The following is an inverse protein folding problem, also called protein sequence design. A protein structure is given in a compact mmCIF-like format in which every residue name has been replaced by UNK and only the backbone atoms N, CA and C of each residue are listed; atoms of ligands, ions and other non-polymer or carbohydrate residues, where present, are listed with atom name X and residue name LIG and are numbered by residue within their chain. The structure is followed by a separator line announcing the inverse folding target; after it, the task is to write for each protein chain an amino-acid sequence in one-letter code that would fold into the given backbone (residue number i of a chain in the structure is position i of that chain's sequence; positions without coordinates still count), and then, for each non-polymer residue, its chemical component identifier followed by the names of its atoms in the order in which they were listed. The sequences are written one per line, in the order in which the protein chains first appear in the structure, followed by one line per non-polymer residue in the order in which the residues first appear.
data_IF_590293925896
#
_entry.id   IF_590293925896
#
_cell.length_a   1.000
_cell.length_b   1.000
_cell.length_c   1.000
_cell.angle_alpha   90.00
_cell.angle_beta   90.00
_cell.angle_gamma   90.00
#
_symmetry.space_group_name_H-M   'P 1'
#
loop_
_entity.id
_entity.type
_entity.pdbx_description
1 polymer ?
#
# COMPACT_ATOMS: atom_id res chain seq x y z
N UNK A 1 15.16 2.44 -17.27
CA UNK A 1 14.70 1.70 -16.41
C UNK A 1 13.86 2.59 -15.21
N UNK A 2 12.58 2.21 -15.12
CA UNK A 2 11.93 2.85 -13.81
C UNK A 2 12.62 2.44 -12.49
N UNK A 3 12.94 3.56 -11.60
CA UNK A 3 13.12 2.97 -9.67
C UNK A 3 11.83 3.82 -8.97
N UNK A 4 11.30 2.23 -8.62
CA UNK A 4 10.51 3.14 -7.78
C UNK A 4 10.51 3.31 -6.42
N UNK A 5 11.26 2.56 -6.20
CA UNK A 5 12.52 3.19 -4.45
C UNK A 5 12.56 4.92 -4.74
N UNK A 6 13.30 4.93 -6.02
CA UNK A 6 13.92 6.31 -5.76
C UNK A 6 12.60 7.23 -6.52
N UNK A 7 11.72 6.83 -6.56
CA UNK A 7 10.68 7.99 -7.10
C UNK A 7 10.04 8.16 -6.05
N UNK A 8 9.58 7.42 -5.11
CA UNK A 8 8.91 6.98 -3.57
C UNK A 8 9.22 7.92 -2.72
N UNK A 9 10.87 7.97 -2.88
CA UNK A 9 11.73 9.25 -1.74
C UNK A 9 12.14 10.39 -2.51
N UNK A 10 11.82 10.97 -3.58
CA UNK A 10 11.99 11.80 -4.18
C UNK A 10 10.45 13.20 -4.62
N UNK A 11 9.48 11.92 -4.79
CA UNK A 11 8.25 12.62 -4.91
C UNK A 11 7.08 12.75 -3.97
N UNK A 12 7.07 11.25 -3.22
CA UNK A 12 6.37 10.67 -2.65
C UNK A 12 6.22 11.33 -1.23
N UNK A 13 5.26 12.12 -0.33
CA UNK A 13 5.17 12.34 1.00
C UNK A 13 4.78 11.08 2.03
N UNK A 14 5.00 11.56 3.27
CA UNK A 14 4.74 10.69 3.96
C UNK A 14 3.04 10.72 4.12
N UNK A 15 2.19 10.10 4.02
CA UNK A 15 0.65 10.14 4.02
C UNK A 15 0.50 9.79 5.54
N UNK A 16 1.13 9.61 6.49
CA UNK A 16 1.08 10.64 8.08
C UNK A 16 1.10 12.14 8.18
N UNK A 17 1.70 12.37 8.03
CA UNK A 17 2.65 13.73 8.51
C UNK A 17 3.15 14.76 7.45
N UNK A 18 2.80 14.31 5.65
CA UNK A 18 3.29 15.47 4.69
C UNK A 18 4.97 15.77 4.32
N UNK A 19 5.40 14.74 5.43
CA UNK A 19 7.04 15.10 5.54
C UNK A 19 7.59 14.11 4.39
N UNK A 20 8.74 14.69 4.29
CA UNK A 20 9.68 13.97 2.93
C UNK A 20 10.09 12.14 3.25
N UNK A 21 10.03 11.75 2.18
CA UNK A 21 10.21 10.27 2.61
C UNK A 21 12.16 10.28 2.37
N UNK A 22 12.34 10.64 1.87
CA UNK A 22 14.20 11.13 1.47
C UNK A 22 15.16 10.63 1.93
N UNK A 23 14.94 10.78 3.28
CA UNK A 23 15.87 10.16 4.35
C UNK A 23 15.41 9.03 5.25
N UNK A 24 14.72 8.24 5.00
CA UNK A 24 13.75 7.26 5.38
C UNK A 24 14.81 5.70 5.72
N UNK A 25 15.05 5.14 6.28
CA UNK A 25 16.10 4.01 5.66
C UNK A 25 15.19 3.10 5.40
N UNK A 26 14.02 3.00 5.34
CA UNK A 26 13.05 2.03 4.71
C UNK A 26 12.15 2.47 3.72
N UNK A 27 11.43 1.83 3.16
CA UNK A 27 10.13 2.03 2.14
C UNK A 27 9.11 1.68 2.52
N UNK A 28 8.44 2.20 3.57
CA UNK A 28 7.36 1.77 4.36
C UNK A 28 6.19 2.11 4.04
N UNK A 29 5.79 0.83 2.94
CA UNK A 29 4.48 0.86 2.49
C UNK A 29 2.94 0.06 3.54
N UNK A 30 2.08 0.34 3.35
CA UNK A 30 1.08 0.02 4.57
C UNK A 30 0.02 -0.44 3.20
N UNK A 31 -0.63 -1.73 3.44
CA UNK A 31 -1.83 -1.94 2.35
C UNK A 31 -2.79 -1.34 3.55
N UNK A 32 -3.95 -1.01 2.84
CA UNK A 32 -4.63 -0.44 3.39
C UNK A 32 -6.24 -1.35 3.20
N UNK A 33 -7.38 -1.09 3.75
CA UNK A 33 -8.51 -2.15 3.34
C UNK A 33 -9.50 -1.47 3.34
N UNK A 34 -8.82 -0.87 2.30
CA UNK A 34 -9.78 0.42 0.76
C UNK A 34 -9.71 0.25 0.06
N UNK A 35 -10.67 0.45 -1.21
CA UNK A 35 -10.27 -0.13 -2.62
C UNK A 35 -9.80 1.36 -3.22
N UNK A 36 -8.51 0.91 -3.97
CA UNK A 36 -8.01 1.49 -5.36
C UNK A 36 -8.76 1.74 -6.46
N UNK A 37 -9.28 2.97 -6.31
CA UNK A 37 -9.89 3.17 -8.18
C UNK A 37 -8.97 3.47 -9.47
N UNK A 38 -8.04 3.44 -8.94
CA UNK A 38 -6.61 3.60 -9.90
C UNK A 38 -5.62 2.53 -9.89
N UNK A 39 -4.57 2.74 -10.66
CA UNK A 39 -4.06 1.46 -11.56
C UNK A 39 -2.71 0.73 -11.35
N UNK A 40 -2.06 2.47 -10.25
CA UNK A 40 -0.99 2.12 -9.07
C UNK A 40 -0.40 3.46 -8.41
N UNK A 41 0.16 2.94 -7.28
CA UNK A 41 0.47 1.45 -6.35
C UNK A 41 -0.93 1.42 -5.94
N UNK A 42 -0.92 -0.17 -5.65
CA UNK A 42 -2.05 -1.07 -5.67
C UNK A 42 -1.37 -1.79 -5.20
N UNK A 43 -1.71 -2.32 -3.84
CA UNK A 43 -1.40 -3.55 -3.52
C UNK A 43 -2.78 -4.97 -3.85
N UNK A 44 -2.18 -6.19 -4.84
CA UNK A 44 -3.00 -7.15 -4.90
C UNK A 44 -1.86 -8.04 -4.06
N UNK A 45 -2.83 -8.97 -3.47
CA UNK A 45 -2.03 -10.68 -2.68
C UNK A 45 -2.17 -11.49 -4.04
N UNK A 46 -1.61 -12.17 -5.05
CA UNK A 46 -1.53 -13.25 -5.79
C UNK A 46 -1.93 -14.33 -4.96
N UNK A 47 -1.80 -14.81 -3.40
CA UNK A 47 -2.40 -15.79 -2.72
C UNK A 47 -3.35 -15.91 -2.74
N UNK A 48 -4.12 -14.61 -2.63
CA UNK A 48 -5.82 -14.29 -1.91
C UNK A 48 -6.29 -14.39 -3.20
N UNK A 49 -5.87 -14.03 -4.52
CA UNK A 49 -6.25 -13.25 -5.86
C UNK A 49 -7.50 -13.70 -6.16
N UNK A 50 -8.32 -14.89 -5.88
CA UNK A 50 -9.53 -15.53 -6.10
C UNK A 50 -10.17 -15.38 -5.07
N UNK A 51 -10.14 -15.29 -3.89
CA UNK A 51 -11.11 -14.42 -3.05
C UNK A 51 -10.87 -13.27 -2.82
N UNK A 52 -10.19 -12.39 -2.66
CA UNK A 52 -9.98 -11.01 -2.41
C UNK A 52 -9.24 -10.32 -3.97
N UNK A 53 -9.82 -10.54 -5.26
CA UNK A 53 -9.58 -10.01 -6.34
C UNK A 53 -9.16 -8.60 -6.75
N UNK A 54 -9.56 -7.40 -5.55
CA UNK A 54 -9.87 -5.89 -5.50
C UNK A 54 -8.62 -5.24 -5.08
N UNK A 55 -8.58 -4.21 -6.11
CA UNK A 55 -6.95 -3.16 -5.45
C UNK A 55 -7.27 -2.74 -4.44
N UNK A 56 -6.60 -2.91 -3.79
CA UNK A 56 -5.91 -2.59 -2.29
C UNK A 56 -5.48 -0.93 -2.15
N UNK A 57 -5.47 0.13 -2.05
CA UNK A 57 -5.20 1.03 -1.77
C UNK A 57 -3.85 0.99 -0.59
N UNK A 58 -2.74 1.65 -1.44
CA UNK A 58 -1.30 2.13 -0.79
C UNK A 58 -1.22 3.17 -0.12
N UNK A 59 -0.22 2.95 1.10
CA UNK A 59 0.24 4.57 1.79
C UNK A 59 1.28 3.93 2.15
N UNK A 60 2.34 5.14 1.68
CA UNK A 60 3.78 5.74 2.33
C UNK A 60 4.29 6.32 3.57
N UNK A 61 4.63 5.91 4.55
CA UNK A 61 4.93 6.62 5.49
C UNK A 61 6.94 6.69 5.71
N UNK A 62 7.07 7.74 6.48
CA UNK A 62 8.72 7.70 7.46
C UNK A 62 8.33 6.90 8.19
N UNK A 63 9.73 6.74 8.67
CA UNK A 63 10.27 5.45 10.04
C UNK A 63 9.79 6.48 11.04
N UNK A 64 9.89 7.76 11.50
CA UNK A 64 9.54 8.06 12.47
C UNK A 64 8.04 7.86 12.57
N UNK A 65 6.74 8.35 11.72
CA UNK A 65 5.17 7.97 12.18
C UNK A 65 5.45 6.26 12.27
N UNK A 66 5.93 5.38 11.71
CA UNK A 66 5.91 4.19 11.87
C UNK A 66 6.28 3.80 13.44
N UNK A 67 7.70 4.16 13.63
CA UNK A 67 7.50 3.86 15.22
C UNK A 67 6.74 4.58 15.87
N UNK A 68 5.80 5.65 15.99
CA UNK A 68 5.21 6.24 16.79
C UNK A 68 3.98 6.02 16.65
N UNK A 69 3.97 4.53 15.16
CA UNK A 69 2.49 4.42 14.96
C UNK A 69 1.37 4.81 14.10
N UNK A 70 1.66 6.19 13.93
CA UNK A 70 0.84 7.20 13.43
C UNK A 70 0.08 6.77 12.12
N UNK A 71 -0.98 6.50 12.06
CA UNK A 71 -2.07 6.24 11.17
C UNK A 71 -2.32 6.97 9.94
N UNK A 72 -1.96 6.50 8.63
CA UNK A 72 -2.24 6.99 7.22
C UNK A 72 -3.30 7.50 7.63
N UNK A 73 -3.22 9.15 6.51
CA UNK A 73 -4.60 9.91 6.44
C UNK A 73 -4.85 10.13 5.04
N UNK A 74 -3.74 9.69 3.95
CA UNK A 74 -3.98 9.34 2.10
C UNK A 74 -3.47 8.35 2.15
N UNK A 75 -4.25 7.77 0.74
CA UNK A 75 -3.59 6.67 -0.03
C UNK A 75 -2.71 7.48 -1.19
N UNK A 76 -1.94 6.84 -1.71
CA UNK A 76 -1.47 7.84 -2.71
C UNK A 76 -1.95 6.56 -4.18
N UNK A 77 -1.77 7.12 -5.26
CA UNK A 77 -1.74 7.18 -6.69
C UNK A 77 -0.77 7.87 -6.96
N UNK A 78 0.11 7.78 -8.39
CA UNK A 78 0.63 8.11 -9.45
C UNK A 78 0.60 7.09 -10.91
N UNK A 79 0.90 7.79 -11.57
CA UNK A 79 1.22 7.55 -12.84
C UNK A 79 2.29 7.38 -13.46
N UNK A 80 2.68 7.07 -14.97
CA UNK A 80 4.15 6.84 -15.67
C UNK A 80 4.36 8.10 -15.98
N UNK A 81 3.67 9.53 -15.60
CA UNK A 81 4.39 10.71 -16.05
C UNK A 81 4.69 11.13 -14.57
N UNK A 82 4.68 10.24 -13.45
CA UNK A 82 5.46 11.11 -11.89
C UNK A 82 4.27 12.10 -11.56
N UNK A 83 3.19 11.81 -11.86
CA UNK A 83 2.45 13.01 -10.89
C UNK A 83 2.11 12.08 -9.81
N UNK A 84 2.31 13.02 -8.86
CA UNK A 84 1.24 11.89 -7.48
C UNK A 84 0.22 12.43 -6.87
N UNK A 85 -0.80 12.17 -6.60
CA UNK A 85 -1.97 12.25 -6.19
C UNK A 85 -2.13 11.61 -5.08
N UNK A 86 -2.82 12.45 -3.64
CA UNK A 86 -3.00 11.81 -2.53
C UNK A 86 -5.10 11.94 -2.08
N UNK A 87 -5.32 10.66 -1.95
CA UNK A 87 -6.56 10.65 -1.69
C UNK A 87 -6.97 10.29 -0.45
N UNK A 88 -7.79 10.95 0.64
CA UNK A 88 -8.07 10.80 1.90
C UNK A 88 -8.76 9.72 1.92
N UNK A 89 -8.16 8.80 2.76
CA UNK A 89 -8.72 7.30 3.49
C UNK A 89 -10.11 7.89 3.64
N UNK A 90 -9.98 8.02 4.48
CA UNK A 90 -12.00 8.38 4.47
C UNK A 90 -13.04 8.39 3.96
N UNK A 91 -12.60 8.86 2.61
CA UNK A 91 -13.63 9.04 1.18
C UNK A 91 -13.27 7.75 0.34
N UNK A 92 -12.29 6.85 0.68
CA UNK A 92 -12.14 5.14 -0.23
C UNK A 92 -13.14 4.43 0.49
N UNK A 93 -14.14 3.63 -0.45
CA UNK A 93 -14.76 2.74 -0.31
C UNK A 93 -13.75 1.55 0.89
N UNK A 94 -14.36 0.95 1.82
CA UNK A 94 -14.04 -0.13 2.73
C UNK A 94 -13.74 -1.41 1.66
N UNK A 95 -12.67 -2.16 2.02
CA UNK A 95 -13.12 -3.81 2.10
C UNK A 95 -12.85 -4.30 2.82
N UNK A 96 -13.31 -5.40 2.77
CA UNK A 96 -12.94 -6.59 4.27
C UNK A 96 -11.94 -6.67 4.27
N UNK A 97 -10.98 -6.45 5.68
CA UNK A 97 -9.81 -6.96 5.97
C UNK A 97 -9.58 -8.49 5.97
N UNK A 98 -8.38 -8.44 4.97
CA UNK A 98 -7.81 -10.02 4.68
C UNK A 98 -7.06 -10.34 5.96
N UNK A 99 -7.58 -11.20 6.76
CA UNK A 99 -6.98 -11.66 7.84
C UNK A 99 -5.40 -13.02 7.68
N UNK A 100 -4.42 -12.89 9.11
CA UNK A 100 -3.92 -13.79 8.65
C UNK A 100 -4.14 -15.17 8.48
N UNK A 101 -5.27 -15.68 9.41
CA UNK A 101 -6.09 -17.26 9.20
C UNK A 101 -6.08 -17.51 7.54
N UNK A 102 -7.14 -16.69 6.73
CA UNK A 102 -7.28 -16.77 5.50
C UNK A 102 -5.34 -17.19 4.72
N UNK A 103 -4.71 -15.95 5.03
CA UNK A 103 -3.47 -15.86 4.41
C UNK A 103 -3.07 -17.60 4.34
N UNK A 104 -2.73 -17.99 5.86
CA UNK A 104 -2.65 -19.22 6.03
C UNK A 104 -3.21 -20.03 5.52
N UNK A 105 -4.09 -19.47 5.01
CA UNK A 105 -5.24 -21.19 4.46
C UNK A 105 -4.93 -21.76 2.99
N UNK A 106 -4.85 -20.08 2.46
CA UNK A 106 -4.31 -20.23 1.31
C UNK A 106 -3.12 -21.31 1.07
N UNK A 107 -2.32 -20.53 1.87
CA UNK A 107 -0.69 -21.13 1.83
C UNK A 107 -0.49 -22.86 2.29
N UNK A 108 -1.46 -23.14 3.42
CA UNK A 108 -1.64 -24.62 3.43
C UNK A 108 -2.03 -25.41 1.99
N UNK A 109 -2.85 -24.66 1.40
CA UNK A 109 -3.88 -25.65 0.65
C UNK A 109 -2.44 -24.86 -1.06
N UNK A 110 -1.89 -24.22 -1.09
CA UNK A 110 -0.92 -24.60 -1.68
C UNK A 110 0.27 -25.13 -1.56
N UNK A 111 0.82 -25.68 -0.68
CA UNK A 111 1.82 -26.83 -0.33
C UNK A 111 1.37 -28.02 -0.39
N UNK A 112 0.08 -28.49 -0.87
CA UNK A 112 -0.82 -29.58 -0.33
C UNK A 112 -0.39 -29.87 -2.15
N UNK A 113 -0.63 -29.67 -3.28
CA UNK A 113 -0.64 -29.36 -4.45
C UNK A 113 0.47 -29.97 -5.49
N UNK A 114 1.38 -30.38 -4.43
CA UNK A 114 3.00 -30.50 -4.94
C UNK A 114 3.18 -32.09 -4.19
#
# INVERSE_FOLDING_TARGET
MFNSERFIRERVKCCACGGTLKNSKHINGICLDKLAEWDYPVWNNILVADEHPEKRAMAFVCDECLKKKRQPKFAVEWDDHENVKYHPIEDLKDLPEITEEEVNRVLRNSMQRY
#
